data_IF_901781682974
#
_entry.id   IF_901781682974
#
_cell.length_a   1.000
_cell.length_b   1.000
_cell.length_c   1.000
_cell.angle_alpha   90.00
_cell.angle_beta   90.00
_cell.angle_gamma   90.00
#
_symmetry.space_group_name_H-M   'P 1'
#
loop_
_entity.id
_entity.type
_entity.pdbx_description
1 polymer ?
#
# COMPACT_ATOMS: atom_id res chain seq x y z
N UNK A 1 16.43 3.76 2.99
CA UNK A 1 15.47 4.70 2.92
C UNK A 1 14.17 3.92 1.96
N UNK A 2 13.14 3.48 2.33
CA UNK A 2 11.96 2.73 1.35
C UNK A 2 10.96 4.03 0.81
N UNK A 3 11.43 3.31 -0.76
CA UNK A 3 10.57 4.32 -1.47
C UNK A 3 9.24 3.35 -2.47
N UNK A 4 8.12 3.21 -1.59
CA UNK A 4 6.62 2.94 -2.31
C UNK A 4 6.10 3.16 -3.44
N UNK A 5 6.61 2.78 -4.30
CA UNK A 5 5.81 2.69 -5.64
C UNK A 5 4.57 1.93 -6.41
N UNK A 6 3.10 2.37 -6.13
CA UNK A 6 2.19 1.37 -6.76
C UNK A 6 1.51 1.64 -7.41
N UNK A 7 0.23 1.38 -8.51
CA UNK A 7 -0.76 1.18 -8.31
C UNK A 7 -2.09 1.15 -7.93
N UNK A 8 -3.13 1.77 -8.03
CA UNK A 8 -3.95 1.42 -7.64
C UNK A 8 -5.14 1.50 -8.27
N UNK A 9 -6.34 0.87 -8.39
CA UNK A 9 -7.76 1.16 -9.39
C UNK A 9 -9.06 0.88 -8.25
N UNK A 10 -9.80 1.94 -8.68
CA UNK A 10 -10.75 1.73 -8.11
C UNK A 10 -12.77 1.24 -8.72
N UNK A 11 -12.88 0.67 -8.52
CA UNK A 11 -14.16 -0.24 -9.30
C UNK A 11 -15.24 0.15 -8.16
N UNK A 12 -15.94 0.84 -9.16
CA UNK A 12 -17.55 0.91 -8.30
C UNK A 12 -18.50 1.73 -9.77
N UNK A 13 -19.45 1.06 -9.14
CA UNK A 13 -20.74 1.31 -9.99
C UNK A 13 -21.27 2.76 -9.31
N UNK A 14 -21.40 2.71 -8.01
CA UNK A 14 -21.64 4.30 -7.67
C UNK A 14 -20.67 5.14 -7.33
N UNK A 15 -21.22 6.66 -7.37
CA UNK A 15 -19.96 7.90 -6.74
C UNK A 15 -20.04 7.47 -5.55
N UNK A 16 -19.55 6.76 -4.63
CA UNK A 16 -19.84 6.59 -3.13
C UNK A 16 -18.63 5.23 -3.17
N UNK A 17 -19.48 4.32 -3.58
CA UNK A 17 -18.73 2.85 -2.84
C UNK A 17 -17.53 2.52 -3.98
N UNK A 18 -16.32 1.86 -3.68
CA UNK A 18 -15.18 1.82 -4.58
C UNK A 18 -14.64 0.22 -3.63
N UNK A 19 -14.78 -0.73 -4.44
CA UNK A 19 -13.72 -1.70 -4.63
C UNK A 19 -11.98 -0.89 -4.90
N UNK A 20 -11.23 -1.31 -4.21
CA UNK A 20 -10.10 -0.89 -4.50
C UNK A 20 -8.81 -2.27 -4.70
N UNK A 21 -7.97 -1.86 -5.67
CA UNK A 21 -7.34 -3.29 -5.86
C UNK A 21 -6.35 -2.65 -6.80
N UNK A 22 -4.70 -2.84 -5.75
CA UNK A 22 -3.65 -2.25 -6.21
C UNK A 22 -2.99 -3.01 -5.91
N UNK A 23 -1.41 -2.99 -6.61
CA UNK A 23 0.20 -3.86 -6.69
C UNK A 23 1.34 -2.67 -6.18
N UNK A 24 1.79 -2.79 -5.72
CA UNK A 24 3.20 -1.89 -5.74
C UNK A 24 4.48 -2.90 -5.65
N UNK A 25 5.49 -2.06 -5.34
CA UNK A 25 7.03 -2.63 -4.96
C UNK A 25 7.35 -1.38 -3.78
N UNK A 26 8.29 -2.11 -3.21
CA UNK A 26 8.99 -0.91 -2.44
C UNK A 26 10.78 -1.13 -2.14
N UNK A 27 11.48 -0.72 -3.32
CA UNK A 27 12.86 -0.60 -3.02
C UNK A 27 13.50 0.11 -1.72
N UNK A 28 14.07 -0.96 -1.14
CA UNK A 28 15.08 -0.10 -0.19
C UNK A 28 16.66 0.12 -0.87
N UNK A 29 16.76 1.31 -0.83
CA UNK A 29 17.94 2.02 -1.03
C UNK A 29 18.82 2.18 -0.11
N UNK A 30 19.56 1.62 0.99
CA UNK A 30 20.77 1.20 1.52
C UNK A 30 22.09 2.04 1.05
N UNK A 31 22.50 3.44 1.16
CA UNK A 31 23.96 3.88 1.35
C UNK A 31 24.90 3.32 2.19
N UNK A 32 25.97 3.23 1.60
CA UNK A 32 26.95 2.34 1.55
C UNK A 32 27.50 2.43 3.40
N UNK A 33 26.98 3.64 3.97
CA UNK A 33 27.66 4.12 5.24
C UNK A 33 27.51 3.09 6.63
N UNK A 34 27.04 1.59 6.35
CA UNK A 34 26.89 0.80 7.64
C UNK A 34 27.17 -0.39 7.11
N UNK A 35 27.98 -0.75 6.09
CA UNK A 35 28.39 -2.49 6.28
C UNK A 35 30.11 -2.44 5.50
N UNK A 36 30.52 -2.80 6.20
CA UNK A 36 32.16 -2.94 5.56
C UNK A 36 32.73 -3.85 4.62
N UNK A 37 31.76 -4.12 3.70
CA UNK A 37 31.84 -4.72 2.76
C UNK A 37 31.37 -4.62 1.49
N UNK A 38 31.68 -3.33 0.72
CA UNK A 38 31.63 -2.31 -0.55
C UNK A 38 30.40 -2.80 -1.45
N UNK A 39 29.34 -3.62 -1.04
CA UNK A 39 28.12 -4.07 -1.72
C UNK A 39 26.75 -3.47 -1.14
N UNK A 40 26.07 -2.98 -2.08
CA UNK A 40 25.39 -2.21 -2.17
C UNK A 40 23.76 -3.15 -1.58
N UNK A 41 23.37 -3.04 -0.45
CA UNK A 41 22.53 -4.12 -0.48
C UNK A 41 20.63 -3.23 -0.65
N UNK A 42 20.98 -3.74 -1.95
CA UNK A 42 19.42 -3.63 -2.40
C UNK A 42 18.58 -4.63 -2.13
N UNK A 43 17.67 -4.57 -0.82
CA UNK A 43 16.66 -5.79 -0.81
C UNK A 43 14.93 -4.78 -1.50
N UNK A 44 13.91 -5.90 -1.79
CA UNK A 44 13.40 -5.02 -2.96
C UNK A 44 11.60 -5.72 -2.24
N UNK A 45 10.65 -5.91 -1.70
CA UNK A 45 9.54 -5.90 -1.43
C UNK A 45 8.31 -5.58 -2.11
N UNK A 46 7.24 -6.61 -2.74
CA UNK A 46 5.97 -6.35 -3.26
C UNK A 46 5.33 -6.24 -2.10
N UNK A 47 4.06 -5.86 -2.96
CA UNK A 47 2.44 -5.66 -1.70
C UNK A 47 1.79 -5.74 -3.03
N UNK A 48 0.32 -6.18 -2.32
CA UNK A 48 -1.10 -6.15 -3.39
C UNK A 48 -1.69 -5.29 -2.20
N UNK A 49 -2.76 -4.16 -2.24
CA UNK A 49 -3.79 -3.71 -1.97
C UNK A 49 -4.88 -4.01 -2.63
N UNK A 50 -6.19 -4.94 -1.25
CA UNK A 50 -7.33 -4.97 -1.61
C UNK A 50 -8.07 -4.38 -0.38
N UNK A 51 -8.96 -3.80 -0.90
CA UNK A 51 -10.16 -2.83 0.03
C UNK A 51 -11.68 -2.27 -0.43
N UNK A 52 -12.13 -2.50 0.47
CA UNK A 52 -13.29 -0.96 0.44
C UNK A 52 -13.12 0.11 0.57
N UNK A 53 -13.24 1.01 -0.27
CA UNK A 53 -13.63 2.60 -0.04
C UNK A 53 -15.16 3.50 0.10
N UNK A 54 -15.69 3.68 0.76
CA UNK A 54 -16.50 4.51 1.03
C UNK A 54 -16.18 6.29 0.58
N UNK A 55 -16.32 6.68 -0.14
CA UNK A 55 -15.94 8.15 -0.31
C UNK A 55 -17.39 9.16 -0.87
N UNK A 56 -17.74 9.62 -0.27
CA UNK A 56 -19.29 10.13 -0.95
C UNK A 56 -18.43 11.56 -1.66
N UNK A 57 -19.24 11.71 -2.87
CA UNK A 57 -19.23 12.66 -3.96
C UNK A 57 -18.92 14.21 -3.54
N UNK A 58 -19.53 14.80 -2.17
CA UNK A 58 -19.75 16.14 -2.23
C UNK A 58 -18.86 16.41 -0.49
N UNK A 59 -19.26 16.24 0.60
CA UNK A 59 -18.89 16.39 1.52
C UNK A 59 -19.33 15.37 2.41
N UNK A 60 -18.93 14.93 3.55
CA UNK A 60 -19.00 13.89 4.57
C UNK A 60 -17.72 12.53 5.02
N UNK A 61 -18.31 12.02 5.76
CA UNK A 61 -17.57 10.83 6.04
C UNK A 61 -17.19 10.13 5.11
N UNK A 62 -15.50 9.45 5.42
CA UNK A 62 -14.75 8.53 4.09
C UNK A 62 -14.71 7.39 5.39
N UNK A 63 -14.62 5.94 4.26
CA UNK A 63 -14.26 4.98 5.19
C UNK A 63 -13.40 4.26 4.59
N UNK A 64 -12.41 3.48 5.31
CA UNK A 64 -11.88 2.62 4.20
C UNK A 64 -11.61 1.26 5.13
N UNK A 65 -11.74 0.01 4.44
CA UNK A 65 -11.45 -0.92 4.99
C UNK A 65 -10.14 -1.52 4.07
N UNK A 66 -9.03 -2.56 4.49
CA UNK A 66 -8.16 -2.91 3.44
C UNK A 66 -7.23 -3.98 4.00
N UNK A 67 -6.94 -4.92 2.92
CA UNK A 67 -5.84 -6.33 3.26
C UNK A 67 -4.73 -5.58 2.45
N UNK A 68 -3.50 -5.37 3.09
CA UNK A 68 -2.08 -5.58 1.99
C UNK A 68 -1.27 -6.77 2.23
N UNK A 69 -1.54 -7.33 1.22
CA UNK A 69 -0.66 -8.86 0.86
C UNK A 69 0.84 -8.53 0.98
N UNK A 70 2.37 -8.59 2.09
CA UNK A 70 2.92 -8.28 1.82
C UNK A 70 4.36 -9.60 1.32
N UNK A 71 5.10 -9.55 0.43
CA UNK A 71 5.86 -10.67 0.21
C UNK A 71 7.23 -10.19 -0.10
N UNK A 72 8.32 -10.76 -0.04
CA UNK A 72 9.54 -9.98 0.07
C UNK A 72 10.96 -11.28 0.23
N UNK A 73 12.10 -11.01 0.46
CA UNK A 73 12.78 -11.92 0.64
C UNK A 73 12.88 -12.43 2.60
N UNK A 74 12.08 -11.22 3.57
CA UNK A 74 11.59 -11.84 4.54
C UNK A 74 10.66 -12.39 4.65
N UNK A 75 9.97 -12.99 3.43
CA UNK A 75 8.94 -13.59 3.62
C UNK A 75 7.11 -13.71 3.40
N UNK A 76 6.17 -13.93 3.74
CA UNK A 76 4.85 -13.62 3.27
C UNK A 76 4.17 -12.92 4.72
N UNK A 77 3.44 -11.96 4.37
CA UNK A 77 2.77 -11.55 5.16
C UNK A 77 1.05 -11.27 4.79
N UNK A 78 0.19 -12.30 5.02
CA UNK A 78 -0.63 -12.12 4.15
C UNK A 78 -1.70 -11.37 4.71
N UNK A 79 -1.72 -11.35 5.92
CA UNK A 79 -2.99 -10.19 6.31
C UNK A 79 -2.31 -9.35 7.11
N UNK A 80 -1.51 -8.25 6.76
CA UNK A 80 -1.55 -6.69 7.08
C UNK A 80 -2.66 -6.13 6.76
N UNK A 81 -2.99 -5.02 6.90
CA UNK A 81 -4.38 -4.78 6.27
C UNK A 81 -4.43 -3.66 7.55
N UNK A 82 -5.61 -2.63 7.68
CA UNK A 82 -5.88 -2.11 8.57
C UNK A 82 -7.64 -1.38 8.21
N UNK A 83 -7.79 -0.20 9.13
CA UNK A 83 -9.53 0.47 8.76
C UNK A 83 -8.92 2.00 8.88
N UNK A 84 -9.42 2.68 7.84
CA UNK A 84 -9.27 4.28 8.07
C UNK A 84 -10.72 4.81 8.15
N UNK A 85 -10.48 6.40 8.92
CA UNK A 85 -11.78 6.86 8.81
C UNK A 85 -11.53 8.40 8.76
N UNK A 86 -12.30 8.91 8.04
CA UNK A 86 -12.07 10.62 7.30
C UNK A 86 -13.47 11.05 7.27
N UNK A 87 -12.64 12.38 6.91
CA UNK A 87 -13.83 13.21 6.89
C UNK A 87 -13.69 13.95 5.48
N UNK A 88 -14.20 14.56 4.35
CA UNK A 88 -14.33 14.81 3.03
C UNK A 88 -14.82 16.45 3.38
N UNK A 89 -14.31 17.28 2.95
CA UNK A 89 -15.01 18.91 3.45
C UNK A 89 -14.98 19.38 1.86
#
# INVERSE_FOLDING_TARGET
MFFPVGLNYLIGKDTKNYFEVGAGITPLIATEDFTNDGGTFTSTFGHLNFGYRYQPPSSGFTFRAFVTPIFGEFGFFPYYGGVSFGYKF
#
